data_IF_686295172717
#
_entry.id   IF_686295172717
#
_cell.length_a   1.000
_cell.length_b   1.000
_cell.length_c   1.000
_cell.angle_alpha   90.00
_cell.angle_beta   90.00
_cell.angle_gamma   90.00
#
_symmetry.space_group_name_H-M   'P 1'
#
loop_
_entity.id
_entity.type
_entity.pdbx_description
1 polymer ?
#
# COMPACT_ATOMS: atom_id res chain seq x y z
N UNK A 1 11.71 10.20 53.02
CA UNK A 1 11.05 11.39 53.18
C UNK A 1 11.99 12.45 53.20
N UNK A 2 11.64 13.45 53.11
CA UNK A 2 13.25 14.68 52.42
C UNK A 2 13.73 14.66 51.02
N UNK A 3 14.05 15.37 50.15
CA UNK A 3 13.06 17.14 49.92
C UNK A 3 13.69 17.38 48.72
N UNK A 4 12.46 18.09 47.80
CA UNK A 4 13.17 18.89 47.08
C UNK A 4 13.68 19.98 47.47
N UNK A 5 14.90 20.73 46.55
CA UNK A 5 15.11 21.64 46.40
C UNK A 5 16.11 22.68 44.69
N UNK A 6 15.24 23.17 44.28
CA UNK A 6 15.85 23.73 43.45
C UNK A 6 16.96 25.07 43.37
N UNK A 7 17.56 25.48 43.04
CA UNK A 7 18.18 26.44 43.07
C UNK A 7 19.11 27.05 42.08
N UNK A 8 18.40 28.21 41.09
CA UNK A 8 19.13 28.95 40.07
C UNK A 8 19.62 30.44 41.01
N UNK A 9 19.68 31.45 39.88
CA UNK A 9 21.07 31.91 39.42
C UNK A 9 21.60 32.23 40.06
N UNK A 10 22.59 33.84 39.53
CA UNK A 10 22.71 34.88 38.48
C UNK A 10 24.02 35.18 37.44
N UNK A 11 23.65 35.05 36.46
CA UNK A 11 23.81 36.47 35.78
C UNK A 11 24.79 38.11 35.24
N UNK A 12 25.18 37.52 34.11
CA UNK A 12 26.21 38.76 33.42
C UNK A 12 27.56 39.27 33.52
N UNK A 13 28.59 39.19 33.03
CA UNK A 13 28.14 40.01 31.66
C UNK A 13 29.68 40.52 31.17
N UNK A 14 30.69 40.27 29.72
CA UNK A 14 30.52 41.57 28.66
C UNK A 14 31.83 40.80 27.88
N UNK A 15 32.04 40.81 26.66
CA UNK A 15 32.52 41.75 25.65
C UNK A 15 33.88 41.22 25.32
N UNK A 16 34.70 40.93 24.10
CA UNK A 16 34.17 41.97 22.70
C UNK A 16 34.86 41.30 21.69
N UNK A 17 34.41 41.55 20.61
CA UNK A 17 34.91 41.97 18.91
C UNK A 17 35.58 40.57 17.94
N UNK A 18 34.78 40.54 16.96
CA UNK A 18 35.14 40.96 15.80
C UNK A 18 36.31 40.54 14.88
N UNK A 19 36.32 39.69 13.55
CA UNK A 19 36.84 40.38 12.65
C UNK A 19 36.05 39.30 11.35
N UNK A 20 35.75 40.14 10.40
CA UNK A 20 35.38 39.86 9.20
C UNK A 20 36.15 39.46 8.26
N UNK A 21 35.10 38.23 7.30
CA UNK A 21 35.39 37.99 5.51
C UNK A 21 35.29 36.81 5.30
N UNK A 22 34.44 36.69 4.94
CA UNK A 22 34.27 36.36 2.98
C UNK A 22 35.04 35.01 2.99
N UNK A 23 33.92 34.12 2.10
CA UNK A 23 33.41 33.78 0.91
C UNK A 23 32.83 32.86 1.19
N UNK A 24 31.80 32.81 -0.26
CA UNK A 24 30.91 32.00 -0.99
C UNK A 24 31.33 30.43 -0.55
N UNK A 25 30.24 29.56 0.03
CA UNK A 25 29.89 28.45 -1.10
C UNK A 25 30.62 27.24 -0.78
N UNK A 26 30.71 26.48 -0.56
CA UNK A 26 30.47 24.44 -1.09
C UNK A 26 29.28 24.09 -0.69
N UNK A 27 28.25 23.99 -0.68
CA UNK A 27 27.69 23.06 -0.62
C UNK A 27 27.06 22.07 -1.43
N UNK A 28 28.08 20.98 -1.36
CA UNK A 28 28.52 19.60 -2.13
C UNK A 28 27.82 18.61 -1.07
N UNK A 29 26.18 18.89 -1.40
CA UNK A 29 25.96 17.00 -2.46
C UNK A 29 26.59 15.41 -1.99
N UNK A 30 25.65 15.17 -1.24
CA UNK A 30 24.02 14.18 -1.92
C UNK A 30 23.82 13.41 -0.73
N UNK A 31 22.37 15.03 -1.00
CA UNK A 31 21.07 14.18 -0.59
C UNK A 31 20.78 14.11 -2.13
N UNK A 32 21.17 12.76 -2.40
CA UNK A 32 19.95 11.87 -3.66
C UNK A 32 18.82 11.72 -2.55
N UNK A 33 17.87 12.65 -2.39
CA UNK A 33 16.85 12.20 -2.68
C UNK A 33 16.50 10.94 -3.76
N UNK A 34 16.46 10.15 -3.45
CA UNK A 34 15.88 8.76 -4.24
C UNK A 34 14.43 9.10 -4.57
N UNK A 35 14.00 10.25 -5.77
CA UNK A 35 12.85 10.60 -5.41
C UNK A 35 12.24 9.15 -6.99
N UNK A 36 11.48 7.78 -5.95
CA UNK A 36 11.02 7.00 -6.36
C UNK A 36 9.33 7.49 -6.63
N UNK A 37 9.30 8.13 -7.75
CA UNK A 37 8.39 8.36 -8.55
C UNK A 37 6.96 7.72 -8.22
N UNK A 38 6.09 8.26 -7.67
CA UNK A 38 5.13 7.42 -7.24
C UNK A 38 4.54 6.77 -8.50
N UNK A 39 4.49 5.09 -8.74
CA UNK A 39 4.48 4.21 -9.91
C UNK A 39 2.78 4.28 -9.25
N UNK A 40 1.79 4.49 -9.75
CA UNK A 40 0.71 4.62 -10.19
C UNK A 40 -0.18 3.36 -10.78
N UNK A 41 -0.44 2.34 -10.01
CA UNK A 41 -1.22 1.40 -10.11
C UNK A 41 -2.25 1.21 -10.35
N UNK A 42 -3.04 0.89 -11.68
CA UNK A 42 -4.70 0.82 -11.78
C UNK A 42 -4.75 -0.39 -12.06
N UNK A 43 -5.76 -1.16 -11.20
CA UNK A 43 -6.09 -2.39 -11.86
C UNK A 43 -7.75 -2.40 -12.72
N UNK A 44 -7.36 -2.45 -13.87
CA UNK A 44 -9.07 -3.06 -14.60
C UNK A 44 -9.69 -4.00 -14.78
N UNK A 45 -10.98 -4.45 -14.39
CA UNK A 45 -11.06 -5.11 -14.57
C UNK A 45 -11.73 -5.70 -16.78
N UNK A 46 -11.17 -7.02 -17.38
CA UNK A 46 -11.45 -7.29 -18.18
C UNK A 46 -12.07 -8.81 -18.81
N UNK A 47 -12.98 -9.09 -17.20
CA UNK A 47 -13.52 -10.32 -17.86
C UNK A 47 -14.92 -9.83 -18.37
N UNK A 48 -15.65 -10.28 -19.78
CA UNK A 48 -16.91 -9.87 -19.85
C UNK A 48 -18.10 -10.17 -18.84
N UNK A 49 -17.76 -10.64 -17.97
CA UNK A 49 -18.89 -11.00 -17.17
C UNK A 49 -18.08 -10.59 -15.62
N UNK A 50 -17.78 -9.69 -15.50
CA UNK A 50 -16.96 -8.44 -14.48
C UNK A 50 -16.00 -9.52 -13.61
N UNK A 51 -15.62 -9.50 -12.28
CA UNK A 51 -15.12 -10.22 -11.19
C UNK A 51 -15.60 -9.97 -10.03
N UNK A 52 -15.12 -10.68 -9.08
CA UNK A 52 -15.21 -10.93 -7.41
C UNK A 52 -14.05 -10.49 -6.58
N UNK A 53 -14.21 -9.50 -6.50
CA UNK A 53 -13.14 -9.44 -5.07
C UNK A 53 -13.44 -10.15 -3.57
N UNK A 54 -12.17 -10.93 -3.08
CA UNK A 54 -12.65 -12.04 -2.14
C UNK A 54 -11.38 -11.68 -1.26
N UNK A 55 -12.08 -11.75 0.18
CA UNK A 55 -11.44 -11.45 1.54
C UNK A 55 -10.60 -12.36 1.32
N UNK A 56 -10.82 -13.88 1.48
CA UNK A 56 -9.86 -15.25 1.31
C UNK A 56 -9.13 -15.56 0.10
N UNK A 57 -7.75 -15.89 0.07
CA UNK A 57 -6.82 -16.16 -1.36
C UNK A 57 -8.06 -17.26 -2.20
N UNK A 58 -8.88 -18.11 -1.84
CA UNK A 58 -9.37 -19.17 -2.56
C UNK A 58 -10.69 -18.93 -2.01
N UNK A 59 -11.45 -19.24 -3.07
CA UNK A 59 -13.22 -19.32 -2.95
C UNK A 59 -13.39 -20.72 -2.38
N UNK A 60 -12.92 -22.04 -2.39
CA UNK A 60 -12.95 -22.79 -1.52
C UNK A 60 -13.22 -22.70 0.24
N UNK A 61 -12.12 -21.84 0.73
CA UNK A 61 -12.17 -21.79 1.94
C UNK A 61 -13.13 -20.59 2.68
N UNK A 62 -13.28 -19.55 1.24
CA UNK A 62 -14.16 -18.42 1.40
C UNK A 62 -15.63 -19.20 1.53
N UNK A 63 -16.06 -20.24 0.65
CA UNK A 63 -18.04 -20.32 0.45
C UNK A 63 -17.88 -21.01 1.50
N UNK A 64 -17.41 -21.82 2.31
CA UNK A 64 -17.54 -22.07 3.95
C UNK A 64 -17.35 -21.16 4.88
N UNK A 65 -17.33 -20.10 4.66
CA UNK A 65 -17.07 -18.98 5.56
C UNK A 65 -17.52 -17.54 5.19
N UNK A 66 -18.48 -17.63 4.31
CA UNK A 66 -19.37 -16.34 3.90
C UNK A 66 -20.60 -16.34 4.45
N UNK A 67 -20.43 -15.69 5.50
CA UNK A 67 -21.33 -15.28 6.38
C UNK A 67 -22.14 -13.72 6.25
N UNK A 68 -21.07 -12.96 5.57
CA UNK A 68 -21.79 -11.77 5.25
C UNK A 68 -21.59 -11.59 3.74
N UNK A 69 -22.61 -10.08 3.27
CA UNK A 69 -22.38 -9.70 1.98
C UNK A 69 -21.07 -9.44 1.75
N UNK A 70 -20.30 -8.61 2.78
CA UNK A 70 -19.00 -7.69 2.26
C UNK A 70 -17.96 -8.53 2.37
N UNK A 71 -18.14 -9.93 2.61
CA UNK A 71 -15.97 -11.27 2.55
C UNK A 71 -15.88 -11.08 1.03
N UNK A 72 -17.14 -10.33 -0.03
CA UNK A 72 -16.85 -10.53 -1.57
C UNK A 72 -17.55 -9.06 -2.06
N UNK A 73 -17.12 -8.53 -2.84
CA UNK A 73 -17.25 -7.54 -3.73
C UNK A 73 -16.97 -7.45 -5.15
N UNK A 74 -18.69 -7.56 -5.61
CA UNK A 74 -18.91 -8.28 -6.78
C UNK A 74 -18.54 -6.35 -7.85
N UNK A 75 -17.58 -6.60 -8.75
CA UNK A 75 -17.64 -5.04 -10.06
C UNK A 75 -17.85 -5.25 -11.26
N UNK A 76 -18.32 -4.64 -12.42
CA UNK A 76 -18.65 -5.08 -13.69
C UNK A 76 -17.26 -4.63 -14.22
N UNK A 77 -17.10 -5.06 -15.64
CA UNK A 77 -15.73 -4.87 -16.86
C UNK A 77 -16.05 -4.13 -16.97
N UNK A 78 -14.47 -3.06 -17.24
CA UNK A 78 -14.45 -1.90 -17.67
C UNK A 78 -13.82 -0.84 -16.14
N UNK A 79 -14.77 -1.06 -14.93
CA UNK A 79 -14.15 -0.73 -13.56
C UNK A 79 -12.37 -1.03 -13.60
N UNK A 80 -12.27 0.18 -12.36
CA UNK A 80 -10.91 0.63 -12.71
C UNK A 80 -10.55 1.14 -11.34
N UNK A 81 -9.70 0.31 -10.90
CA UNK A 81 -9.29 0.99 -9.17
C UNK A 81 -8.25 1.38 -8.76
N UNK A 82 -7.27 2.16 -8.24
CA UNK A 82 -6.23 2.86 -7.84
C UNK A 82 -5.87 1.92 -7.05
N UNK A 83 -4.39 0.93 -7.04
CA UNK A 83 -4.15 0.35 -6.08
C UNK A 83 -2.67 0.11 -5.13
N UNK A 84 -2.88 0.77 -4.17
CA UNK A 84 -1.27 0.70 -3.64
C UNK A 84 -0.28 -0.33 -3.21
N UNK A 85 -0.94 -1.56 -3.80
CA UNK A 85 -0.28 -2.54 -3.79
C UNK A 85 -0.73 -3.85 -4.58
N UNK A 86 -0.16 -4.60 -5.49
CA UNK A 86 -0.22 -5.81 -6.01
C UNK A 86 0.91 -6.70 -5.60
N UNK A 87 0.39 -7.89 -5.20
CA UNK A 87 1.49 -9.15 -5.04
C UNK A 87 0.53 -10.21 -5.44
N UNK A 88 2.00 -11.08 -6.10
CA UNK A 88 1.43 -12.63 -7.01
C UNK A 88 2.49 -12.66 -5.83
N UNK A 89 1.60 -14.46 -5.84
CA UNK A 89 2.29 -15.66 -4.89
C UNK A 89 2.65 -16.85 -5.95
N UNK A 90 3.53 -17.30 -5.71
CA UNK A 90 3.64 -18.24 -6.68
C UNK A 90 3.87 -19.79 -5.68
N UNK A 91 2.08 -19.70 -5.12
CA UNK A 91 2.28 -21.15 -4.60
C UNK A 91 1.57 -22.00 -6.02
N UNK A 92 1.60 -23.25 -5.68
CA UNK A 92 1.47 -23.68 -7.12
C UNK A 92 0.22 -25.26 -5.71
N UNK A 93 -0.05 -24.64 -4.80
CA UNK A 93 -0.65 -25.71 -4.02
C UNK A 93 -2.49 -25.50 -4.19
N UNK A 94 -2.98 -26.40 -4.48
CA UNK A 94 -4.50 -26.62 -5.14
C UNK A 94 -5.00 -26.47 -3.82
N UNK A 95 -6.10 -25.58 -3.24
CA UNK A 95 -6.78 -25.82 -1.91
C UNK A 95 -8.04 -26.19 -2.32
N UNK A 96 -8.39 -27.71 -2.62
CA UNK A 96 -9.67 -28.33 -2.44
C UNK A 96 -9.08 -29.66 -2.24
N UNK A 97 -10.32 -30.23 -1.69
CA UNK A 97 -9.98 -31.82 -0.90
C UNK A 97 -10.09 -32.70 -2.45
N UNK A 98 -10.34 -32.68 -3.23
CA UNK A 98 -10.58 -33.70 -4.72
C UNK A 98 -9.91 -33.25 -5.90
N UNK A 99 -9.23 -32.39 -5.91
CA UNK A 99 -7.60 -32.47 -7.00
C UNK A 99 -8.19 -31.19 -8.05
N UNK A 100 -9.69 -31.17 -7.99
CA UNK A 100 -10.11 -30.00 -8.88
C UNK A 100 -10.73 -28.68 -8.16
N UNK A 101 -9.45 -28.07 -7.68
CA UNK A 101 -9.26 -26.83 -7.26
C UNK A 101 -8.67 -25.49 -7.29
N UNK A 102 -8.72 -24.42 -7.13
CA UNK A 102 -8.32 -23.31 -7.40
C UNK A 102 -6.78 -23.19 -6.98
N UNK A 103 -6.12 -23.26 -7.68
CA UNK A 103 -4.30 -22.62 -7.70
C UNK A 103 -4.51 -20.79 -6.75
N UNK A 104 -3.44 -21.09 -5.85
CA UNK A 104 -3.04 -19.75 -5.22
C UNK A 104 -2.74 -18.88 -5.66
N UNK A 105 -1.49 -18.87 -6.62
CA UNK A 105 -0.79 -18.89 -8.02
C UNK A 105 -1.60 -17.86 -8.99
N UNK A 106 -3.13 -18.36 -9.08
CA UNK A 106 -3.87 -18.08 -10.08
C UNK A 106 -4.35 -16.22 -9.30
N UNK A 107 -4.03 -15.57 -8.35
CA UNK A 107 -4.80 -14.69 -7.94
C UNK A 107 -3.60 -14.05 -7.39
N UNK A 108 -4.16 -12.41 -7.98
CA UNK A 108 -3.47 -11.64 -7.01
C UNK A 108 -4.02 -10.96 -6.02
N UNK A 109 -2.83 -10.48 -4.90
CA UNK A 109 -3.10 -9.84 -3.60
C UNK A 109 -3.48 -8.70 -3.97
N UNK A 110 -4.17 -7.72 -3.58
CA UNK A 110 -4.06 -6.50 -3.97
C UNK A 110 -4.75 -5.54 -3.00
N UNK A 111 -3.86 -4.24 -2.30
CA UNK A 111 -5.13 -3.07 -1.66
C UNK A 111 -5.36 -1.96 -2.29
N UNK A 112 -6.63 -1.92 -1.93
CA UNK A 112 -6.33 -0.48 -2.95
C UNK A 112 -6.79 0.89 -2.11
N UNK A 113 -6.30 1.85 -2.72
CA UNK A 113 -5.93 3.15 -2.09
C UNK A 113 -7.41 4.06 -1.55
N UNK A 114 -8.48 3.61 -2.12
CA UNK A 114 -9.63 4.36 -1.84
C UNK A 114 -10.72 2.54 -1.75
N UNK A 115 -11.52 2.53 -0.54
CA UNK A 115 -12.45 1.50 -0.52
C UNK A 115 -13.46 1.00 -1.93
N UNK A 116 -13.07 -0.19 -1.89
CA UNK A 116 -14.27 -0.46 -2.81
C UNK A 116 -15.84 -0.04 -2.74
N UNK A 117 -16.70 -0.28 -3.47
CA UNK A 117 -18.14 -0.23 -3.53
C UNK A 117 -18.37 -1.11 -2.18
N UNK A 118 -18.46 -2.51 -2.23
CA UNK A 118 -18.76 -2.98 -0.78
C UNK A 118 -18.39 -2.29 0.36
N UNK A 119 -17.20 -1.61 0.94
CA UNK A 119 -17.04 -0.76 1.94
C UNK A 119 -16.32 -0.89 2.93
N UNK A 120 -15.11 -1.60 2.58
CA UNK A 120 -13.92 -1.49 3.71
C UNK A 120 -12.92 -0.93 2.88
N UNK A 121 -11.93 0.04 4.14
CA UNK A 121 -10.58 0.85 3.70
C UNK A 121 -9.65 -0.33 4.03
N UNK A 122 -8.65 -0.34 3.52
CA UNK A 122 -7.37 -0.75 4.10
C UNK A 122 -7.53 -2.71 4.20
N UNK A 123 -8.42 -2.91 3.62
CA UNK A 123 -8.30 -4.82 3.90
C UNK A 123 -7.51 -4.97 2.35
N UNK A 124 -6.96 -6.83 2.37
CA UNK A 124 -6.22 -7.30 1.64
C UNK A 124 -7.48 -7.90 0.58
N UNK A 125 -7.15 -7.91 -0.26
CA UNK A 125 -8.41 -8.10 -1.43
C UNK A 125 -7.87 -9.15 -2.08
N UNK A 126 -8.41 -10.52 -2.66
CA UNK A 126 -8.01 -11.05 -3.75
C UNK A 126 -8.41 -11.22 -5.77
N UNK A 127 -8.00 -11.31 -5.93
CA UNK A 127 -8.85 -11.42 -7.66
C UNK A 127 -7.80 -12.06 -8.53
N UNK A 128 -8.84 -12.93 -9.20
CA UNK A 128 -8.18 -14.09 -10.29
C UNK A 128 -7.56 -12.78 -11.51
N UNK A 129 -6.10 -13.37 -11.72
CA UNK A 129 -5.56 -12.69 -12.76
C UNK A 129 -5.41 -12.79 -13.84
N UNK A 130 -6.57 -13.27 -14.51
CA UNK A 130 -7.65 -13.30 -15.88
C UNK A 130 -8.56 -12.52 -15.93
N UNK A 131 -8.72 -12.21 -15.24
CA UNK A 131 -9.99 -11.57 -14.86
C UNK A 131 -9.74 -9.37 -14.57
N UNK A 132 -8.38 -9.28 -14.61
CA UNK A 132 -8.10 -8.08 -14.59
C UNK A 132 -6.76 -7.44 -15.39
N UNK A 133 -6.42 -6.67 -15.49
CA UNK A 133 -5.24 -6.09 -15.97
C UNK A 133 -4.80 -4.84 -15.23
N UNK A 134 -3.60 -4.87 -15.12
CA UNK A 134 -2.03 -3.74 -14.33
C UNK A 134 -2.24 -2.99 -15.40
N UNK A 135 -2.30 -1.78 -15.20
CA UNK A 135 -2.14 -0.33 -15.56
C UNK A 135 -1.16 0.40 -15.26
N UNK A 136 0.08 0.07 -15.60
CA UNK A 136 1.25 1.01 -15.11
C UNK A 136 1.07 2.33 -15.07
N UNK A 137 0.93 3.79 -14.61
CA UNK A 137 1.27 4.88 -14.87
C UNK A 137 2.30 5.32 -14.34
N UNK A 138 3.32 5.63 -14.99
CA UNK A 138 4.68 6.46 -14.45
C UNK A 138 3.92 8.07 -14.46
N UNK A 139 3.86 8.76 -13.10
CA UNK A 139 3.98 10.05 -12.85
C UNK A 139 4.99 11.08 -13.90
N UNK A 140 4.97 11.46 -14.89
CA UNK A 140 5.89 12.30 -15.45
C UNK A 140 5.55 14.05 -14.58
N UNK A 141 6.12 14.28 -14.26
CA UNK A 141 6.98 15.53 -14.03
C UNK A 141 7.43 16.46 -14.81
#
# INVERSE_FOLDING_TARGET
MRSINKKLPPQRLILSLSLVCGILGVVSADTVYSQTTPVIRVLRVTNPGGTTFKRTQSWYLQSGDIQQADQKCGVGQGEKFFVSSIVSRDDSRVVSPNGNGERLRDYWEVRFEKPLPCNRQGETWFVFKTHVQQLQAVAVR
#
